data_IF_312658592198
#
_entry.id   IF_312658592198
#
_cell.length_a   1.000
_cell.length_b   1.000
_cell.length_c   1.000
_cell.angle_alpha   90.00
_cell.angle_beta   90.00
_cell.angle_gamma   90.00
#
_symmetry.space_group_name_H-M   'P 1'
#
loop_
_entity.id
_entity.type
_entity.pdbx_description
1 polymer ?
#
# COMPACT_ATOMS: atom_id res chain seq x y z
N UNK A 1 -29.35 7.74 40.76
CA UNK A 1 -28.29 7.05 40.01
C UNK A 1 -28.49 6.37 38.91
N UNK A 2 -27.43 6.87 37.75
CA UNK A 2 -27.52 6.13 36.63
C UNK A 2 -26.67 5.08 36.88
N UNK A 3 -26.75 4.15 36.48
CA UNK A 3 -25.83 2.75 36.37
C UNK A 3 -24.47 3.29 36.02
N UNK A 4 -23.51 2.84 36.26
CA UNK A 4 -22.13 3.56 35.15
C UNK A 4 -23.04 2.35 34.17
N UNK A 5 -22.66 3.07 32.96
CA UNK A 5 -22.67 2.47 31.47
C UNK A 5 -21.68 1.09 31.77
N UNK A 6 -21.66 -0.08 31.30
CA UNK A 6 -20.74 -0.89 31.81
C UNK A 6 -20.18 -1.29 29.97
N UNK A 7 -18.62 -0.85 30.81
CA UNK A 7 -16.76 -1.03 30.18
C UNK A 7 -17.72 -1.51 28.69
N UNK A 8 -17.34 -1.20 27.50
CA UNK A 8 -17.81 -2.06 26.80
C UNK A 8 -16.70 -3.53 26.90
N UNK A 9 -16.72 -4.90 26.86
CA UNK A 9 -15.86 -5.79 26.59
C UNK A 9 -15.01 -5.76 25.84
N UNK A 10 -13.92 -5.48 25.79
CA UNK A 10 -12.46 -5.60 25.24
C UNK A 10 -12.74 -6.99 24.85
N UNK A 11 -12.68 -6.81 23.08
CA UNK A 11 -11.96 -8.48 22.45
C UNK A 11 -10.90 -8.73 21.84
N UNK A 12 -10.49 -10.12 21.28
CA UNK A 12 -9.72 -9.97 20.54
C UNK A 12 -9.56 -9.54 19.27
N UNK A 13 -10.55 -9.62 18.46
CA UNK A 13 -11.57 -9.03 17.78
C UNK A 13 -11.49 -7.62 17.28
N UNK A 14 -11.52 -6.78 17.99
CA UNK A 14 -11.25 -5.13 18.27
C UNK A 14 -9.80 -4.93 17.58
N UNK A 15 -8.28 -5.59 18.24
CA UNK A 15 -7.14 -5.85 18.06
C UNK A 15 -6.86 -6.40 16.85
N UNK A 16 -7.38 -7.20 15.96
CA UNK A 16 -7.42 -7.69 14.93
C UNK A 16 -8.32 -7.02 13.87
N UNK A 17 -9.02 -5.88 13.92
CA UNK A 17 -9.35 -5.08 13.12
C UNK A 17 -8.26 -3.95 12.77
N UNK A 18 -7.98 -3.34 14.25
CA UNK A 18 -7.33 -2.12 14.05
C UNK A 18 -5.81 -2.67 13.38
N UNK A 19 -5.46 -3.66 13.23
CA UNK A 19 -4.16 -4.22 12.41
C UNK A 19 -4.43 -4.43 10.65
N UNK A 20 -5.62 -3.95 10.22
CA UNK A 20 -6.07 -3.74 8.99
C UNK A 20 -5.57 -4.96 8.40
N UNK A 21 -6.20 -6.29 8.27
CA UNK A 21 -5.63 -7.51 7.99
C UNK A 21 -5.67 -7.54 6.47
N UNK A 22 -6.87 -7.22 5.83
CA UNK A 22 -7.05 -7.20 4.55
C UNK A 22 -5.57 -6.47 3.67
N UNK A 23 -5.35 -5.80 4.33
CA UNK A 23 -4.62 -4.42 3.89
C UNK A 23 -3.13 -4.58 3.93
N UNK A 24 -2.91 -5.42 5.25
CA UNK A 24 -1.96 -6.23 5.68
C UNK A 24 -1.13 -7.55 4.75
N UNK A 25 -2.08 -8.28 4.07
CA UNK A 25 -2.19 -9.29 3.74
C UNK A 25 -1.62 -8.67 2.48
N UNK A 26 -2.35 -7.74 1.59
CA UNK A 26 -1.65 -7.12 0.34
C UNK A 26 -0.21 -6.87 0.30
N UNK A 27 0.27 -5.96 1.35
CA UNK A 27 1.74 -5.71 1.69
C UNK A 27 2.66 -6.77 1.73
N UNK A 28 1.98 -7.82 2.40
CA UNK A 28 2.78 -9.37 2.71
C UNK A 28 2.84 -10.05 1.69
N UNK A 29 1.74 -10.15 0.88
CA UNK A 29 2.19 -11.02 -0.64
C UNK A 29 2.83 -10.12 -1.38
N UNK A 30 2.63 -8.81 -1.98
CA UNK A 30 4.19 -7.76 -2.34
C UNK A 30 5.14 -8.52 -2.25
N UNK A 31 5.40 -7.80 -0.57
CA UNK A 31 7.14 -8.47 -0.03
C UNK A 31 7.34 -9.96 -0.84
N UNK A 32 6.07 -10.73 -0.14
CA UNK A 32 6.64 -12.37 -0.73
C UNK A 32 7.23 -12.49 -2.18
N UNK A 33 6.10 -11.86 -2.80
CA UNK A 33 6.87 -11.49 -4.82
C UNK A 33 8.07 -10.90 -4.97
N UNK A 34 8.56 -9.88 -4.04
CA UNK A 34 10.22 -8.83 -4.12
C UNK A 34 10.55 -10.49 -3.23
N UNK A 35 10.32 -11.14 -2.80
CA UNK A 35 11.68 -12.21 -2.16
C UNK A 35 11.46 -13.43 -3.09
N UNK A 36 11.05 -13.78 -3.89
CA UNK A 36 11.03 -14.65 -4.82
C UNK A 36 12.21 -13.87 -6.42
N UNK A 37 11.52 -13.17 -6.61
CA UNK A 37 12.74 -11.72 -7.85
C UNK A 37 14.23 -11.70 -7.47
N UNK A 38 14.68 -12.59 -6.11
CA UNK A 38 16.27 -11.88 -5.69
C UNK A 38 17.18 -12.81 -6.95
N UNK A 39 16.65 -13.80 -7.29
CA UNK A 39 17.31 -14.89 -7.76
C UNK A 39 16.44 -16.28 -8.59
N UNK A 40 16.77 -17.49 -8.99
CA UNK A 40 16.42 -18.44 -9.41
C UNK A 40 16.18 -19.12 -8.97
N UNK A 41 17.04 -19.46 -7.49
CA UNK A 41 16.60 -21.00 -6.47
C UNK A 41 15.28 -19.82 -5.47
N UNK A 42 14.57 -20.49 -4.78
CA UNK A 42 13.23 -20.41 -3.84
C UNK A 42 13.89 -20.06 -2.91
N UNK A 43 14.07 -19.00 -2.20
CA UNK A 43 14.44 -18.81 -0.96
C UNK A 43 14.23 -19.44 0.60
N UNK A 44 15.15 -19.90 1.14
CA UNK A 44 14.78 -20.69 2.25
C UNK A 44 13.72 -20.11 3.24
N UNK A 45 12.91 -21.64 3.70
CA UNK A 45 11.58 -21.24 4.21
C UNK A 45 11.99 -21.04 5.66
N UNK A 46 12.93 -20.13 6.09
CA UNK A 46 13.19 -19.70 7.22
C UNK A 46 12.96 -17.91 6.93
N UNK A 47 13.49 -17.46 6.11
CA UNK A 47 13.44 -15.96 5.80
C UNK A 47 12.48 -16.03 5.02
N UNK A 48 11.61 -17.04 4.32
CA UNK A 48 10.36 -16.59 3.63
C UNK A 48 9.34 -16.28 4.84
N UNK A 49 8.62 -17.59 5.45
CA UNK A 49 8.04 -17.61 6.68
C UNK A 49 8.27 -16.37 7.99
N UNK A 50 9.67 -16.22 8.08
CA UNK A 50 10.12 -14.99 9.19
C UNK A 50 10.24 -13.95 8.89
N UNK A 51 10.17 -13.50 7.58
CA UNK A 51 10.01 -12.18 6.46
C UNK A 51 8.91 -11.84 6.49
N UNK A 52 8.22 -12.95 5.98
CA UNK A 52 6.53 -12.51 6.17
C UNK A 52 5.89 -12.02 7.30
N UNK A 53 6.07 -13.28 8.36
CA UNK A 53 5.82 -12.64 9.58
C UNK A 53 6.27 -11.74 10.53
N UNK A 54 6.78 -11.33 10.20
CA UNK A 54 7.98 -9.77 10.52
C UNK A 54 7.51 -8.62 9.94
N UNK A 55 7.40 -8.61 8.33
CA UNK A 55 6.35 -7.81 7.63
C UNK A 55 5.32 -7.20 8.61
N UNK A 56 4.04 -8.56 8.26
CA UNK A 56 2.88 -8.77 9.27
C UNK A 56 2.94 -8.16 10.38
N UNK A 57 3.67 -7.87 11.05
CA UNK A 57 3.73 -7.99 12.46
C UNK A 57 3.96 -6.04 12.93
N UNK A 58 4.89 -5.86 11.99
CA UNK A 58 5.29 -4.37 11.87
C UNK A 58 4.09 -3.60 11.41
N UNK A 59 3.53 -3.94 10.17
CA UNK A 59 2.73 -3.15 9.21
C UNK A 59 1.62 -3.31 10.39
N UNK A 60 1.03 -4.31 10.58
CA UNK A 60 0.37 -4.46 11.92
C UNK A 60 -0.14 -3.39 12.72
N UNK A 61 1.61 -3.36 13.42
CA UNK A 61 1.50 -2.21 14.64
C UNK A 61 1.35 -0.81 13.90
N UNK A 62 1.83 -0.52 12.42
CA UNK A 62 1.92 0.51 11.98
C UNK A 62 0.33 0.84 11.80
N UNK A 63 -0.68 -0.08 11.42
CA UNK A 63 -2.04 0.27 11.37
C UNK A 63 -2.75 0.81 12.32
N UNK A 64 -2.25 -0.04 13.81
CA UNK A 64 -2.76 0.27 14.92
C UNK A 64 -2.94 1.87 15.23
N UNK A 65 -1.42 2.27 15.21
CA UNK A 65 -0.78 3.53 15.34
C UNK A 65 -1.79 4.54 14.64
N UNK A 66 -1.65 3.85 13.29
CA UNK A 66 -2.74 4.83 12.39
C UNK A 66 -4.30 4.88 12.75
N UNK A 67 -4.49 3.95 13.08
CA UNK A 67 -6.41 3.95 13.42
C UNK A 67 -6.22 4.95 15.04
N UNK A 68 -5.15 4.51 15.96
CA UNK A 68 -5.21 5.68 16.85
C UNK A 68 -5.01 7.05 16.41
N UNK A 69 -4.25 7.50 15.81
CA UNK A 69 -4.21 9.08 14.95
C UNK A 69 -4.96 8.98 14.35
N UNK A 70 -6.05 8.25 13.87
CA UNK A 70 -7.11 8.51 13.17
C UNK A 70 -8.40 8.48 13.23
N UNK A 71 -8.21 8.20 15.58
CA UNK A 71 -9.60 8.13 15.75
C UNK A 71 -10.89 8.81 15.92
N UNK A 72 -10.77 10.23 16.16
CA UNK A 72 -11.32 11.13 15.77
C UNK A 72 -11.62 11.61 14.62
N UNK A 73 -11.15 11.55 13.50
CA UNK A 73 -11.61 11.64 12.23
C UNK A 73 -12.47 10.72 11.34
N UNK A 74 -12.59 9.20 12.27
CA UNK A 74 -12.73 8.05 11.63
C UNK A 74 -14.07 8.38 12.64
N UNK A 75 -14.63 8.40 13.64
CA UNK A 75 -15.69 9.16 14.38
C UNK A 75 -16.47 9.71 13.45
N UNK A 76 -16.29 10.61 12.80
CA UNK A 76 -17.25 11.67 11.87
C UNK A 76 -17.13 10.77 10.62
N UNK A 77 -16.90 9.38 10.30
CA UNK A 77 -16.99 9.19 9.34
C UNK A 77 -18.19 7.92 9.30
N UNK A 78 -18.96 7.75 8.50
CA UNK A 78 -19.70 6.30 8.43
C UNK A 78 -19.33 4.91 8.07
N UNK A 79 -18.14 5.42 7.31
CA UNK A 79 -17.49 3.98 6.43
C UNK A 79 -16.39 3.56 7.73
N UNK A 80 -15.89 4.52 8.72
CA UNK A 80 -15.21 3.93 9.79
C UNK A 80 -15.03 4.03 11.13
N UNK A 81 -16.26 4.78 12.21
CA UNK A 81 -17.08 5.03 12.77
C UNK A 81 -17.09 3.85 13.59
N UNK A 82 -17.20 2.83 13.25
CA UNK A 82 -17.37 1.37 13.68
C UNK A 82 -16.00 0.66 14.30
N UNK A 83 -14.86 1.39 13.99
CA UNK A 83 -13.35 0.85 14.28
C UNK A 83 -13.23 0.90 16.09
N UNK A 84 -13.30 0.33 16.45
CA UNK A 84 -12.61 -0.53 17.69
C UNK A 84 -11.94 1.32 18.29
N UNK A 85 -11.09 1.76 17.69
CA UNK A 85 -10.29 2.86 17.85
C UNK A 85 -10.99 4.41 18.04
N UNK A 86 -12.38 4.25 16.82
CA UNK A 86 -13.27 5.71 16.66
C UNK A 86 -14.16 5.57 18.05
N UNK A 87 -14.76 4.59 18.39
CA UNK A 87 -15.97 3.82 19.80
C UNK A 87 -15.32 3.83 21.15
N UNK A 88 -14.25 4.03 20.86
CA UNK A 88 -13.38 4.18 22.25
C UNK A 88 -13.84 2.57 22.95
N UNK A 89 -13.70 1.30 22.26
CA UNK A 89 -13.89 0.18 22.48
C UNK A 89 -12.48 -0.11 23.36
N UNK A 90 -11.12 0.49 22.62
CA UNK A 90 -9.72 -0.08 22.71
C UNK A 90 -9.27 1.42 23.35
N UNK A 91 -8.66 1.71 24.86
CA UNK A 91 -8.18 2.91 25.17
C UNK A 91 -6.99 2.83 24.34
N UNK A 92 -6.63 4.43 24.43
CA UNK A 92 -5.01 4.88 23.74
C UNK A 92 -3.87 4.25 24.28
N UNK A 93 -3.82 3.74 25.65
CA UNK A 93 -2.85 2.91 26.15
C UNK A 93 -2.77 1.30 25.39
N UNK A 94 -4.07 0.61 25.70
CA UNK A 94 -4.41 -0.32 24.60
C UNK A 94 -3.32 -0.58 23.37
N UNK A 95 -4.06 0.44 22.95
CA UNK A 95 -3.53 0.55 21.51
C UNK A 95 -1.98 0.63 21.53
N UNK A 96 -1.53 1.85 21.99
CA UNK A 96 -0.64 2.03 22.17
C UNK A 96 0.53 0.48 22.64
N UNK A 97 0.14 -0.16 23.90
CA UNK A 97 0.87 -1.01 23.95
C UNK A 97 0.93 -2.09 23.25
N UNK A 98 -0.04 -2.53 22.73
CA UNK A 98 -0.62 -3.77 21.68
C UNK A 98 0.82 -3.42 20.51
N UNK A 99 0.56 -1.75 19.72
CA UNK A 99 1.51 -1.33 18.76
C UNK A 99 2.98 -1.83 18.78
N UNK A 100 3.20 -1.60 20.21
CA UNK A 100 4.54 -1.59 20.40
C UNK A 100 5.00 -2.94 20.69
N UNK A 101 4.43 -3.80 21.56
CA UNK A 101 4.50 -5.38 21.34
C UNK A 101 4.51 -6.13 20.30
N UNK A 102 3.88 -5.39 19.26
CA UNK A 102 3.78 -6.62 17.76
C UNK A 102 5.43 -5.52 16.98
N UNK A 103 5.49 -4.87 17.14
CA UNK A 103 6.44 -3.39 16.65
C UNK A 103 7.85 -4.51 17.02
N UNK A 104 7.96 -4.85 18.29
CA UNK A 104 9.09 -5.91 19.26
C UNK A 104 9.10 -7.21 18.49
N UNK A 105 7.89 -7.53 18.73
CA UNK A 105 8.05 -9.53 18.52
C UNK A 105 8.35 -9.02 17.00
N UNK A 106 7.30 -8.60 16.17
CA UNK A 106 8.45 -8.62 14.49
C UNK A 106 9.23 -8.07 14.29
N UNK A 107 10.35 -6.84 14.98
CA UNK A 107 11.76 -6.48 14.95
C UNK A 107 12.41 -7.89 15.33
N UNK A 108 12.13 -8.26 16.75
CA UNK A 108 12.90 -9.44 16.82
C UNK A 108 13.16 -10.83 15.51
N UNK A 109 11.54 -11.14 15.56
CA UNK A 109 12.05 -12.33 13.90
C UNK A 109 12.24 -11.73 12.94
N UNK A 110 12.38 -10.39 12.37
CA UNK A 110 12.90 -9.93 11.30
C UNK A 110 14.58 -10.40 11.14
N UNK A 111 15.11 -9.63 12.36
CA UNK A 111 16.15 -9.41 12.81
C UNK A 111 17.04 -10.88 13.07
N UNK A 112 16.21 -12.19 13.39
CA UNK A 112 16.52 -13.04 13.89
C UNK A 112 16.50 -14.43 12.47
N UNK A 113 15.24 -13.74 11.69
CA UNK A 113 14.90 -14.68 10.53
C UNK A 113 16.01 -13.93 8.81
N UNK A 114 15.89 -12.68 9.46
CA UNK A 114 16.10 -12.29 7.86
C UNK A 114 17.84 -11.65 8.33
N UNK A 115 17.26 -10.14 8.24
CA UNK A 115 18.41 -9.25 8.37
C UNK A 115 18.74 -7.99 8.78
N UNK A 116 19.21 -6.99 9.16
CA UNK A 116 18.99 -5.57 10.07
C UNK A 116 18.52 -4.68 9.08
N UNK A 117 18.80 -5.13 8.11
CA UNK A 117 18.35 -3.80 6.71
C UNK A 117 16.79 -3.60 6.93
N UNK A 118 16.23 -5.26 6.20
CA UNK A 118 14.99 -5.16 6.40
C UNK A 118 14.47 -4.81 7.32
N UNK A 119 14.61 -4.90 8.70
CA UNK A 119 14.29 -4.43 9.87
C UNK A 119 14.24 -3.16 9.85
N UNK A 120 15.19 -2.78 9.71
CA UNK A 120 15.54 -0.83 9.81
C UNK A 120 14.61 -0.58 8.29
N UNK A 121 14.46 -1.13 6.98
CA UNK A 121 13.49 -0.06 6.46
C UNK A 121 12.01 -0.81 6.63
N UNK A 122 11.66 -1.62 7.64
CA UNK A 122 9.98 -1.78 7.90
C UNK A 122 9.61 -0.54 8.90
N UNK A 123 10.56 -0.90 9.57
CA UNK A 123 10.40 -0.35 10.70
C UNK A 123 10.39 1.26 10.43
N UNK A 124 11.55 1.93 9.22
CA UNK A 124 11.34 3.04 8.78
C UNK A 124 9.99 3.65 7.66
N UNK A 125 9.23 2.48 7.61
CA UNK A 125 8.36 2.26 6.41
C UNK A 125 7.13 2.59 7.44
N UNK A 126 6.78 1.80 9.18
CA UNK A 126 6.15 1.73 10.02
C UNK A 126 5.81 3.81 10.42
N UNK A 127 7.20 3.87 10.67
CA UNK A 127 7.59 5.54 11.09
C UNK A 127 7.07 6.40 10.04
N UNK A 128 7.39 6.20 8.82
CA UNK A 128 7.09 7.32 7.79
C UNK A 128 5.31 6.99 7.32
N UNK A 129 4.66 5.71 7.71
CA UNK A 129 3.30 5.75 7.78
C UNK A 129 2.66 6.07 8.55
N UNK A 130 2.66 5.63 9.42
CA UNK A 130 2.24 5.94 10.78
C UNK A 130 2.27 7.63 11.35
N UNK A 131 3.55 8.47 11.16
CA UNK A 131 3.74 9.57 11.69
C UNK A 131 3.81 10.64 10.55
N UNK A 132 4.24 10.33 9.61
CA UNK A 132 4.79 11.30 8.46
C UNK A 132 3.78 11.21 7.78
N UNK A 133 3.16 10.32 6.98
CA UNK A 133 1.75 10.29 6.22
C UNK A 133 0.90 10.41 6.76
N UNK A 134 0.40 10.22 8.34
CA UNK A 134 -1.15 10.24 8.73
C UNK A 134 -0.92 11.93 9.93
N UNK A 135 0.09 11.89 10.02
CA UNK A 135 -0.54 13.57 10.85
C UNK A 135 0.20 14.55 10.22
N UNK A 136 1.10 14.19 9.38
CA UNK A 136 1.73 15.94 8.70
C UNK A 136 1.22 15.75 7.34
N UNK A 137 1.14 14.63 6.35
CA UNK A 137 1.29 14.63 4.69
C UNK A 137 -0.46 14.68 4.64
N UNK A 138 -1.65 13.53 4.87
CA UNK A 138 -2.58 13.41 5.11
C UNK A 138 -3.63 14.31 4.71
N UNK A 139 -3.14 15.49 5.88
CA UNK A 139 -4.62 16.49 6.45
C UNK A 139 -3.84 18.21 5.56
N UNK A 140 -2.45 18.11 5.11
CA UNK A 140 -1.99 19.05 4.54
C UNK A 140 -1.84 19.07 3.59
N UNK A 141 -1.23 18.31 2.57
CA UNK A 141 -1.55 18.25 0.86
C UNK A 141 -2.04 17.35 0.23
N UNK A 142 -2.36 17.81 -1.12
CA UNK A 142 -3.38 17.38 -2.16
C UNK A 142 -2.63 16.53 -3.06
N UNK A 143 -1.10 16.14 -2.41
CA UNK A 143 -0.06 14.83 -2.72
C UNK A 143 0.03 13.63 -1.88
N UNK A 144 -1.00 13.78 -0.69
CA UNK A 144 -1.38 12.84 0.88
C UNK A 144 -1.21 11.27 -0.30
N UNK A 145 -1.78 11.17 -1.42
CA UNK A 145 -1.85 10.30 -1.89
C UNK A 145 -0.73 9.68 -2.96
N UNK A 146 0.21 10.73 -3.51
CA UNK A 146 1.72 10.69 -4.33
C UNK A 146 2.14 10.45 -3.21
N UNK A 147 2.67 11.17 -2.39
CA UNK A 147 3.72 10.95 -1.15
C UNK A 147 3.30 9.92 -0.07
N UNK A 148 2.06 9.75 0.48
CA UNK A 148 2.11 8.49 1.15
C UNK A 148 1.75 7.14 0.23
N UNK A 149 1.86 7.08 -0.89
CA UNK A 149 1.35 6.12 -1.59
C UNK A 149 3.59 5.31 -1.48
N UNK A 150 4.20 6.29 -0.80
CA UNK A 150 5.81 5.66 -0.69
C UNK A 150 5.54 4.52 -0.01
N UNK A 151 5.22 4.20 1.33
CA UNK A 151 4.75 3.63 2.29
C UNK A 151 4.04 2.43 1.81
N UNK A 152 3.26 2.43 0.94
CA UNK A 152 2.51 1.35 0.64
C UNK A 152 3.24 0.49 -1.13
N UNK A 153 4.38 1.37 -1.17
CA UNK A 153 5.39 0.69 -2.49
C UNK A 153 6.49 0.16 -1.94
N UNK A 154 7.17 0.13 -0.17
CA UNK A 154 7.89 -0.33 0.27
C UNK A 154 7.85 -1.88 0.36
N UNK A 155 6.40 -2.76 0.47
CA UNK A 155 6.72 -4.30 0.75
C UNK A 155 7.56 -5.15 -0.03
N UNK A 156 7.48 -4.93 -1.46
CA UNK A 156 8.34 -5.69 -2.54
C UNK A 156 9.84 -5.27 -2.15
N UNK A 157 10.51 -4.37 -1.66
CA UNK A 157 11.90 -3.52 -1.66
C UNK A 157 11.47 -4.62 -0.26
N UNK A 158 10.87 -4.32 0.88
CA UNK A 158 11.16 -5.46 2.10
C UNK A 158 11.32 -6.71 1.93
N UNK A 159 10.39 -7.49 0.76
CA UNK A 159 10.58 -8.44 0.48
C UNK A 159 12.01 -9.26 -0.40
N UNK A 160 12.10 -8.32 -1.30
CA UNK A 160 14.09 -8.53 -1.70
C UNK A 160 14.73 -8.19 -0.77
N UNK A 161 15.00 -7.30 0.36
CA UNK A 161 16.02 -6.85 1.11
C UNK A 161 16.10 -8.16 2.01
N UNK A 162 15.08 -8.78 2.43
CA UNK A 162 15.15 -10.00 3.35
C UNK A 162 15.85 -10.97 3.16
N UNK A 163 16.06 -11.65 1.36
CA UNK A 163 16.57 -12.45 0.85
C UNK A 163 18.37 -11.76 0.49
N UNK A 164 18.11 -10.76 -0.54
CA UNK A 164 19.63 -10.22 -0.50
C UNK A 164 20.07 -9.43 0.44
N UNK A 165 19.75 -9.09 1.22
CA UNK A 165 20.12 -7.88 1.86
C UNK A 165 20.70 -7.02 1.50
N UNK A 166 20.62 -6.39 0.61
CA UNK A 166 20.84 -5.14 0.01
C UNK A 166 19.68 -4.36 -1.13
N UNK A 167 20.07 -3.34 -0.49
CA UNK A 167 19.50 -2.11 -1.93
C UNK A 167 19.52 -1.55 -3.21
N UNK A 168 19.66 -2.63 -4.38
CA UNK A 168 19.77 -2.82 -5.93
C UNK A 168 18.61 -2.17 -6.66
N UNK A 169 18.99 -1.93 -8.08
CA UNK A 169 18.26 -1.33 -8.13
C UNK A 169 16.85 -2.13 -8.76
N UNK A 170 16.82 -3.74 -8.74
CA UNK A 170 15.62 -4.19 -9.40
C UNK A 170 14.38 -3.71 -7.91
N UNK A 171 14.86 -4.46 -7.08
CA UNK A 171 13.86 -3.36 -5.83
C UNK A 171 13.29 -2.69 -5.76
N UNK A 172 13.70 -1.27 -6.26
CA UNK A 172 13.52 -0.13 -5.97
C UNK A 172 12.86 0.11 -7.29
N UNK A 173 13.10 -0.72 -8.78
CA UNK A 173 11.97 -0.70 -9.77
C UNK A 173 10.30 -1.00 -9.43
N UNK A 174 10.92 -2.37 -8.64
CA UNK A 174 8.82 -2.68 -8.27
C UNK A 174 8.46 -1.55 -6.96
N UNK A 175 9.07 -1.07 -6.03
CA UNK A 175 8.73 0.23 -5.80
C UNK A 175 8.52 1.23 -6.81
N UNK A 176 8.70 1.59 -7.60
CA UNK A 176 8.96 2.77 -8.22
C UNK A 176 7.43 2.45 -9.34
N UNK A 177 7.55 1.28 -9.86
CA UNK A 177 6.34 0.68 -10.37
C UNK A 177 4.70 0.43 -9.37
N UNK A 178 4.98 0.31 -8.47
CA UNK A 178 3.41 0.65 -7.31
C UNK A 178 3.62 2.21 -7.17
N UNK A 179 4.95 2.76 -6.56
CA UNK A 179 4.09 4.25 -6.92
C UNK A 179 4.21 4.95 -7.67
N UNK A 180 3.96 4.88 -8.77
CA UNK A 180 3.33 5.70 -9.82
C UNK A 180 2.29 5.15 -10.26
N UNK A 181 2.09 3.65 -9.99
CA UNK A 181 0.91 3.11 -10.00
C UNK A 181 -0.57 3.72 -9.02
N UNK A 182 0.13 4.22 -7.61
CA UNK A 182 -0.98 4.90 -6.79
C UNK A 182 -1.57 6.24 -6.80
N UNK A 183 -1.30 6.97 -7.72
CA UNK A 183 -2.29 8.09 -8.18
C UNK A 183 -3.32 7.29 -9.04
N UNK A 184 -3.02 7.11 -10.45
CA UNK A 184 -4.26 6.68 -11.23
C UNK A 184 -5.42 5.70 -10.55
N UNK A 185 -4.07 4.72 -9.76
CA UNK A 185 -5.98 4.09 -8.89
C UNK A 185 -6.50 4.72 -7.88
N UNK A 186 -5.81 5.42 -6.81
CA UNK A 186 -6.41 6.27 -5.93
C UNK A 186 -7.51 7.42 -6.15
N UNK A 187 -6.64 8.03 -7.44
CA UNK A 187 -7.32 9.06 -8.03
C UNK A 187 -9.16 8.70 -8.60
N UNK A 188 -8.98 7.95 -9.24
CA UNK A 188 -10.15 6.55 -9.78
C UNK A 188 -11.45 6.75 -8.92
N UNK A 189 -10.84 6.35 -7.78
CA UNK A 189 -11.41 5.81 -6.10
C UNK A 189 -11.86 7.74 -6.47
N UNK A 190 -11.03 8.43 -5.88
CA UNK A 190 -11.73 9.52 -5.39
C UNK A 190 -12.31 10.29 -6.26
N UNK A 191 -12.27 10.25 -7.89
CA UNK A 191 -13.01 10.89 -8.62
C UNK A 191 -14.95 10.66 -8.68
N UNK A 192 -15.50 8.99 -8.20
CA UNK A 192 -16.67 8.79 -8.04
C UNK A 192 -17.15 9.08 -6.33
N UNK A 193 -16.43 9.04 -5.45
CA UNK A 193 -16.28 9.56 -4.26
C UNK A 193 -15.94 10.87 -3.84
N UNK A 194 -15.92 11.63 -4.52
CA UNK A 194 -15.42 13.46 -4.25
C UNK A 194 -16.25 13.69 -3.14
N UNK A 195 -17.36 13.57 -3.33
CA UNK A 195 -18.75 14.31 -2.09
C UNK A 195 -18.72 13.76 -0.40
N UNK A 196 -17.48 12.62 -0.52
CA UNK A 196 -17.14 11.84 0.69
C UNK A 196 -15.91 12.51 0.96
N UNK A 197 -15.04 13.14 0.66
CA UNK A 197 -13.80 13.41 0.91
C UNK A 197 -13.88 14.62 0.85
N UNK A 198 -15.14 15.39 0.17
CA UNK A 198 -15.15 16.92 0.63
C UNK A 198 -15.49 17.08 2.29
N UNK A 199 -16.93 16.29 2.45
CA UNK A 199 -17.73 16.28 3.51
C UNK A 199 -16.22 15.89 4.75
N UNK A 200 -15.42 15.06 4.63
CA UNK A 200 -14.40 14.51 5.70
C UNK A 200 -13.43 16.09 5.63
N UNK A 201 -13.43 17.16 5.23
CA UNK A 201 -12.47 18.36 4.84
C UNK A 201 -10.94 17.60 4.51
N UNK A 202 -10.71 16.27 3.38
CA UNK A 202 -9.68 15.50 3.48
C UNK A 202 -8.99 16.58 1.87
N UNK A 203 -7.62 16.81 1.64
CA UNK A 203 -7.58 17.80 0.31
C UNK A 203 -7.46 16.96 -1.11
N UNK A 204 -8.16 15.76 -1.20
CA UNK A 204 -7.84 15.32 -2.51
C UNK A 204 -7.73 16.02 -3.22
N UNK A 205 -6.73 15.34 -4.22
CA UNK A 205 -6.69 16.13 -5.65
C UNK A 205 -8.38 16.35 -6.46
N UNK A 206 -9.16 15.89 -6.51
CA UNK A 206 -10.52 16.03 -7.42
C UNK A 206 -11.00 17.44 -6.63
N UNK A 207 -10.83 17.53 -4.81
CA UNK A 207 -11.73 18.68 -4.36
C UNK A 207 -10.54 19.90 -4.16
N UNK A 208 -9.78 19.50 -4.22
CA UNK A 208 -8.99 20.83 -4.72
C UNK A 208 -8.66 21.88 -5.62
N UNK A 209 -8.25 20.63 -6.98
CA UNK A 209 -8.08 21.24 -7.99
C UNK A 209 -9.17 20.85 -9.06
N UNK A 210 -10.21 20.21 -8.54
CA UNK A 210 -11.46 19.84 -9.81
C UNK A 210 -10.90 18.54 -10.26
N UNK A 211 -11.98 18.04 -11.40
CA UNK A 211 -11.95 16.92 -11.36
C UNK A 211 -10.90 16.65 -12.88
N UNK A 212 -10.99 17.45 -13.85
CA UNK A 212 -10.08 17.92 -14.88
C UNK A 212 -8.85 18.13 -14.79
N UNK A 213 -8.07 18.42 -13.55
CA UNK A 213 -6.95 18.63 -13.43
C UNK A 213 -6.59 17.10 -13.35
N UNK A 214 -7.32 16.39 -11.95
CA UNK A 214 -7.40 15.34 -11.50
C UNK A 214 -6.90 14.18 -12.91
N UNK A 215 -7.98 14.22 -13.87
CA UNK A 215 -7.75 13.29 -15.03
C UNK A 215 -6.69 13.31 -15.54
N UNK A 216 -6.32 14.49 -16.08
CA UNK A 216 -5.32 15.10 -16.11
C UNK A 216 -3.56 14.70 -15.73
N UNK A 217 -3.35 14.43 -14.65
CA UNK A 217 -2.55 13.53 -13.65
C UNK A 217 -2.79 12.39 -13.96
N UNK A 218 -3.93 12.08 -13.57
CA UNK A 218 -4.08 9.92 -13.77
C UNK A 218 -3.65 9.71 -15.20
N UNK A 219 -3.68 10.83 -16.44
CA UNK A 219 -3.18 9.84 -17.60
C UNK A 219 -2.15 10.47 -17.93
N UNK A 220 -1.63 11.25 -17.15
CA UNK A 220 -0.24 11.98 -16.93
C UNK A 220 0.85 10.35 -16.39
N UNK A 221 0.16 10.34 -15.33
CA UNK A 221 0.89 9.26 -14.25
C UNK A 221 0.63 7.68 -15.42
N UNK A 222 -0.39 7.12 -15.90
CA UNK A 222 -0.42 6.39 -16.53
C UNK A 222 0.92 6.26 -17.77
N UNK A 223 1.17 7.10 -18.43
CA UNK A 223 2.40 7.21 -19.27
C UNK A 223 3.53 7.18 -18.33
N UNK A 224 3.65 7.86 -17.11
CA UNK A 224 5.21 7.60 -16.58
C UNK A 224 5.31 5.99 -16.26
N UNK A 225 3.65 5.24 -16.09
CA UNK A 225 3.68 4.10 -14.97
C UNK A 225 3.70 2.98 -16.07
N UNK A 226 3.72 3.30 -17.75
CA UNK A 226 4.12 2.35 -18.51
C UNK A 226 5.38 2.67 -18.72
N UNK A 227 6.03 3.68 -18.80
CA UNK A 227 8.02 4.22 -18.92
C UNK A 227 8.53 3.68 -18.00
N UNK A 228 8.20 3.45 -16.72
CA UNK A 228 8.56 2.49 -15.74
C UNK A 228 8.41 1.51 -15.65
N UNK A 229 7.48 0.98 -15.86
CA UNK A 229 7.04 -0.73 -16.26
C UNK A 229 8.32 -1.28 -17.37
N UNK A 230 8.82 -0.91 -18.30
CA UNK A 230 9.30 -0.76 -19.19
C UNK A 230 10.89 -0.99 -18.44
N UNK A 231 11.01 -0.10 -17.56
CA UNK A 231 12.46 0.05 -16.62
C UNK A 231 13.15 -1.64 -16.19
N UNK A 232 12.15 -2.61 -15.77
CA UNK A 232 13.11 -4.19 -15.80
C UNK A 232 13.52 -4.48 -16.84
N UNK A 233 13.27 -4.42 -18.27
CA UNK A 233 13.81 -4.58 -19.29
C UNK A 233 14.84 -4.40 -19.29
N UNK A 234 14.86 -2.90 -19.59
CA UNK A 234 16.01 -2.33 -19.66
C UNK A 234 17.16 -2.36 -19.17
N UNK A 235 17.52 -2.25 -17.82
CA UNK A 235 18.29 -3.52 -17.18
C UNK A 235 18.66 -4.56 -17.13
N UNK A 236 17.88 -5.32 -17.96
CA UNK A 236 17.92 -6.94 -18.02
C UNK A 236 17.76 -7.62 -16.87
N UNK A 237 16.98 -7.31 -16.12
CA UNK A 237 15.87 -7.84 -14.81
C UNK A 237 14.67 -8.36 -15.71
N UNK A 238 14.24 -8.39 -16.13
CA UNK A 238 13.11 -9.12 -17.39
C UNK A 238 13.59 -9.25 -18.84
N UNK A 239 12.67 -10.37 -19.27
CA UNK A 239 12.63 -10.12 -20.79
C UNK A 239 11.62 -9.99 -21.45
N UNK A 240 11.38 -10.47 -22.90
CA UNK A 240 10.72 -9.74 -23.65
C UNK A 240 9.18 -10.44 -23.27
N UNK A 241 9.14 -11.07 -22.89
CA UNK A 241 7.68 -12.44 -22.06
C UNK A 241 7.30 -10.88 -20.95
N UNK A 242 7.68 -10.81 -20.59
CA UNK A 242 7.35 -9.36 -19.31
C UNK A 242 7.05 -8.24 -20.38
N UNK A 243 7.99 -7.71 -21.12
CA UNK A 243 8.32 -6.56 -22.11
C UNK A 243 6.38 -6.69 -22.68
N UNK A 244 6.06 -7.32 -23.75
CA UNK A 244 4.98 -7.73 -24.27
C UNK A 244 3.47 -7.38 -23.11
N UNK A 245 3.43 -8.17 -22.19
CA UNK A 245 2.81 -7.93 -21.06
C UNK A 245 2.40 -6.49 -20.13
N UNK A 246 4.03 -5.95 -19.92
CA UNK A 246 3.66 -4.30 -19.89
C UNK A 246 3.53 -3.34 -20.53
N UNK A 247 3.61 -3.47 -22.04
CA UNK A 247 3.60 -2.77 -23.05
C UNK A 247 1.95 -2.64 -23.41
N UNK A 248 1.19 -4.13 -23.45
CA UNK A 248 0.20 -4.54 -23.89
C UNK A 248 -1.01 -3.81 -22.76
N UNK A 249 -0.64 -4.22 -21.26
CA UNK A 249 -1.12 -3.47 -20.27
C UNK A 249 -1.31 -1.80 -20.08
N UNK A 250 0.07 -1.59 -20.10
CA UNK A 250 0.10 0.07 -20.26
C UNK A 250 -0.39 0.59 -21.12
N UNK A 251 -0.19 0.65 -22.62
CA UNK A 251 -1.34 0.98 -23.37
C UNK A 251 -2.80 1.30 -23.09
N UNK A 252 -3.39 -0.66 -22.82
CA UNK A 252 -4.43 -0.52 -22.15
C UNK A 252 -5.07 0.55 -21.21
N UNK A 253 -4.13 0.79 -20.05
CA UNK A 253 -4.47 1.43 -18.99
C UNK A 253 -4.25 2.96 -19.50
N UNK A 254 -3.52 3.44 -20.20
CA UNK A 254 -3.49 4.82 -20.68
C UNK A 254 -4.77 4.74 -21.78
N UNK A 255 -5.51 4.18 -22.71
CA UNK A 255 -6.79 3.98 -22.85
C UNK A 255 -7.90 3.83 -22.47
N UNK A 256 -7.97 3.19 -21.14
CA UNK A 256 -9.11 3.43 -20.21
C UNK A 256 -9.22 4.57 -19.15
N UNK A 257 -8.13 5.43 -19.02
CA UNK A 257 -7.63 6.30 -18.61
C UNK A 257 -7.70 7.62 -19.66
N UNK A 258 -7.67 7.63 -20.61
CA UNK A 258 -7.79 8.57 -21.69
C UNK A 258 -9.54 8.61 -22.15
N UNK A 259 -10.08 7.76 -21.99
CA UNK A 259 -11.86 7.85 -22.26
C UNK A 259 -12.52 7.74 -21.19
N UNK A 260 -12.07 7.81 -19.73
CA UNK A 260 -12.46 8.44 -18.46
C UNK A 260 -12.61 9.65 -18.37
N UNK A 261 -11.27 10.35 -18.87
CA UNK A 261 -11.08 12.37 -19.33
C UNK A 261 -11.79 12.44 -20.52
N UNK A 262 -12.25 11.27 -21.80
CA UNK A 262 -12.41 12.60 -22.42
C UNK A 262 -14.70 12.43 -22.26
N UNK A 263 -14.93 11.53 -21.56
CA UNK A 263 -16.64 11.64 -21.62
C UNK A 263 -16.39 10.87 -19.86
N UNK A 264 -16.24 11.52 -19.16
CA UNK A 264 -16.20 10.87 -18.01
C UNK A 264 -17.84 10.36 -17.16
N UNK A 265 -17.91 9.56 -16.56
CA UNK A 265 -19.13 8.93 -15.56
C UNK A 265 -18.38 7.82 -14.56
N UNK A 266 -19.60 7.99 -13.59
CA UNK A 266 -18.67 7.50 -12.24
C UNK A 266 -18.64 5.41 -12.83
N UNK A 267 -19.25 5.17 -13.54
CA UNK A 267 -19.02 3.82 -14.41
C UNK A 267 -17.50 3.91 -14.70
N UNK A 268 -17.25 4.09 -15.63
CA UNK A 268 -15.57 4.48 -15.61
C UNK A 268 -15.09 4.17 -15.10
N UNK A 269 -15.34 5.54 -14.42
CA UNK A 269 -14.10 5.51 -13.10
C UNK A 269 -13.96 4.32 -12.34
N UNK A 270 -15.05 3.81 -12.06
CA UNK A 270 -15.25 2.52 -11.22
C UNK A 270 -14.72 1.24 -11.71
N UNK A 271 -14.90 1.29 -13.47
CA UNK A 271 -13.89 0.40 -13.97
C UNK A 271 -12.40 0.41 -14.09
N UNK A 272 -11.79 1.94 -14.23
CA UNK A 272 -10.67 2.48 -13.89
C UNK A 272 -9.95 1.71 -12.48
N UNK A 273 -10.79 1.82 -11.59
CA UNK A 273 -10.54 1.39 -10.33
C UNK A 273 -10.31 -0.13 -10.49
N UNK A 274 -10.97 -0.83 -10.81
CA UNK A 274 -11.02 -2.57 -11.28
C UNK A 274 -9.77 -2.46 -11.62
N UNK A 275 -9.78 -1.81 -12.97
CA UNK A 275 -8.71 -2.41 -14.08
C UNK A 275 -7.56 -2.28 -13.58
N UNK A 276 -7.36 -1.20 -12.51
CA UNK A 276 -5.78 -0.79 -12.67
C UNK A 276 -5.16 -2.06 -10.72
N UNK A 277 -6.25 -2.71 -10.39
CA UNK A 277 -6.11 -3.72 -9.63
C UNK A 277 -5.54 -4.85 -10.45
N UNK A 278 -6.50 -5.58 -11.63
CA UNK A 278 -5.99 -6.37 -12.38
C UNK A 278 -4.63 -5.95 -13.31
N UNK A 279 -4.10 -4.50 -13.46
CA UNK A 279 -3.72 -4.17 -14.07
C UNK A 279 -2.02 -5.05 -13.63
N UNK A 280 -2.00 -4.55 -12.01
CA UNK A 280 -0.75 -4.64 -11.40
C UNK A 280 -0.85 -6.42 -10.93
N UNK A 281 -1.64 -6.71 -10.46
CA UNK A 281 -1.90 -8.85 -10.32
C UNK A 281 -1.27 -8.83 -11.81
N UNK A 282 -1.42 -8.54 -12.87
CA UNK A 282 -0.45 -9.41 -14.19
C UNK A 282 0.28 -8.83 -14.58
N UNK A 283 0.66 -8.08 -14.35
CA UNK A 283 1.97 -7.36 -14.11
C UNK A 283 3.25 -7.99 -13.50
N UNK A 284 2.58 -8.04 -12.54
CA UNK A 284 3.92 -8.58 -11.26
C UNK A 284 3.83 -10.30 -11.48
N UNK A 285 2.49 -10.85 -11.82
CA UNK A 285 2.62 -12.42 -12.78
C UNK A 285 3.22 -12.67 -13.41
N UNK A 286 3.03 -11.56 -14.68
CA UNK A 286 4.24 -11.97 -15.77
C UNK A 286 5.37 -11.51 -15.60
N UNK A 287 6.28 -10.69 -14.69
CA UNK A 287 7.07 -10.27 -13.46
C UNK A 287 7.73 -12.02 -13.20
N UNK A 288 7.23 -12.88 -12.48
CA UNK A 288 7.10 -13.74 -11.78
C UNK A 288 7.40 -14.72 -12.89
N UNK A 289 6.85 -15.09 -13.73
CA UNK A 289 6.86 -15.87 -15.05
C UNK A 289 8.11 -15.71 -15.64
N UNK A 290 8.24 -14.61 -16.17
CA UNK A 290 9.41 -14.26 -17.04
C UNK A 290 10.88 -14.46 -16.65
N UNK A 291 10.82 -14.34 -14.79
CA UNK A 291 12.15 -14.77 -14.02
C UNK A 291 12.43 -16.05 -13.97
N UNK A 292 11.61 -16.72 -13.91
CA UNK A 292 11.81 -17.77 -13.50
C UNK A 292 11.62 -18.89 -15.18
N UNK A 293 10.83 -18.58 -16.27
CA UNK A 293 11.28 -19.64 -16.97
C UNK A 293 12.13 -18.72 -18.45
N UNK A 294 12.46 -17.51 -18.42
CA UNK A 294 13.38 -17.23 -19.58
C UNK A 294 14.68 -16.14 -18.63
N UNK A 295 14.75 -15.50 -17.95
CA UNK A 295 15.64 -15.06 -17.40
C UNK A 295 16.65 -16.06 -16.06
#
# INVERSE_FOLDING_TARGET
MSEPASSPRVNWRDYWIVTKPRVTLLAVFTSFIGMLLVGQSFPSWRVVIGGCIGIWLLAGASFAMNCLLEAAVDAKMKRTDWRPSAQGRLSTTQIVVFALLLGAIGSAVLIATTNVLTWALTLATFFGYSFVYTLYLKPNTPQNIVIGGAAGAMPPVLGWTAVANDISAPPLLLFLIIFAWTPPHFWALALYRVEDYEKSGLPMLPVTHGRDFTLLQMLLYTFLLLAVSLLPVAIGMNSWLYAIAAVLLGLRFVQVVWSLKRDYSDAKSRAVFRFSLTYLSVLFTALLIDHYLIV
#
